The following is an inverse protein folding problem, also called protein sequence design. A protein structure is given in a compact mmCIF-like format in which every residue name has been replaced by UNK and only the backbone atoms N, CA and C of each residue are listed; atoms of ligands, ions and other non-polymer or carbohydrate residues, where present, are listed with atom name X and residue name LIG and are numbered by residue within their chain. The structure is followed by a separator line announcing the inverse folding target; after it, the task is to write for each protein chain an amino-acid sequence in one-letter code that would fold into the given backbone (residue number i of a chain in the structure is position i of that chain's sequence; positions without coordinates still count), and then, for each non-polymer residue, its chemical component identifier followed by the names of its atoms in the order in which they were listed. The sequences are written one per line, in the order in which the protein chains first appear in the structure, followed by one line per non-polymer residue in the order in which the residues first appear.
data_IF_818823103212
#
_entry.id   IF_818823103212
#
_cell.length_a   1.000
_cell.length_b   1.000
_cell.length_c   1.000
_cell.angle_alpha   90.00
_cell.angle_beta   90.00
_cell.angle_gamma   90.00
#
_symmetry.space_group_name_H-M   'P 1'
#
loop_
_entity.id
_entity.type
_entity.pdbx_description
1 polymer ?
#
# COMPACT_ATOMS: atom_id res chain seq x y z
N UNK A 1 15.17 10.47 -4.73
CA UNK A 1 13.85 9.72 -4.42
C UNK A 1 13.51 7.80 -5.44
N UNK A 2 12.89 7.39 -4.90
CA UNK A 2 12.18 6.73 -5.33
C UNK A 2 10.96 6.25 -5.63
N UNK A 3 10.37 5.64 -6.68
CA UNK A 3 9.11 5.55 -6.67
C UNK A 3 8.73 4.67 -7.43
N UNK A 4 7.82 4.03 -7.49
CA UNK A 4 6.99 3.17 -8.38
C UNK A 4 5.53 3.63 -8.44
N UNK A 5 5.21 2.84 -9.66
CA UNK A 5 3.94 3.04 -10.41
C UNK A 5 3.82 1.34 -11.37
N UNK A 6 2.23 1.14 -11.15
CA UNK A 6 2.26 -0.15 -11.95
C UNK A 6 0.57 0.18 -12.30
N UNK A 7 0.36 -0.22 -13.49
CA UNK A 7 -0.91 -0.57 -14.18
C UNK A 7 -1.73 -1.88 -13.46
N UNK A 8 -2.68 -1.72 -12.64
CA UNK A 8 -3.11 -3.41 -12.22
C UNK A 8 -4.57 -3.38 -12.88
N UNK A 9 -4.80 -3.22 -13.91
CA UNK A 9 -5.83 -3.06 -14.71
C UNK A 9 -7.21 -2.66 -14.71
N UNK A 10 -8.23 -3.42 -14.68
CA UNK A 10 -9.54 -3.06 -14.10
C UNK A 10 -9.70 -3.43 -12.59
N UNK A 11 -9.68 -2.42 -12.05
CA UNK A 11 -9.97 -2.66 -10.39
C UNK A 11 -11.03 -1.34 -10.07
N UNK A 12 -11.52 -1.59 -8.91
CA UNK A 12 -11.86 -0.54 -7.82
C UNK A 12 -11.03 0.53 -7.12
N UNK A 13 -11.35 1.62 -6.74
CA UNK A 13 -10.39 2.77 -6.08
C UNK A 13 -9.27 2.11 -4.85
N UNK A 14 -10.61 1.40 -3.69
CA UNK A 14 -10.14 0.31 -2.75
C UNK A 14 -9.31 -0.01 -2.91
N UNK A 15 -9.35 -1.14 -4.46
CA UNK A 15 -8.47 -2.13 -4.48
C UNK A 15 -7.10 -1.55 -4.39
N UNK A 16 -7.12 -0.42 -5.75
CA UNK A 16 -5.91 0.06 -6.21
C UNK A 16 -5.21 0.83 -5.23
N UNK A 17 -5.64 1.42 -3.64
CA UNK A 17 -4.79 1.89 -3.08
C UNK A 17 -4.55 0.95 -2.03
N UNK A 18 -5.37 -0.20 -1.39
CA UNK A 18 -4.71 -1.52 -0.81
C UNK A 18 -3.58 -2.22 -1.43
N UNK A 19 -3.58 -2.29 -2.92
CA UNK A 19 -2.51 -2.82 -3.70
C UNK A 19 -1.28 -1.92 -3.60
N UNK A 20 -1.64 -0.66 -4.02
CA UNK A 20 -0.09 0.41 -3.49
C UNK A 20 0.42 0.00 -2.15
N UNK A 21 -0.41 -0.21 -1.25
CA UNK A 21 0.16 0.04 0.20
C UNK A 21 1.01 -1.77 0.31
N UNK A 22 0.33 -2.82 -0.18
CA UNK A 22 0.52 -4.00 -0.15
C UNK A 22 1.81 -4.48 -0.89
N UNK A 23 1.69 -3.72 -1.93
CA UNK A 23 3.28 -3.47 -3.32
C UNK A 23 4.21 -2.89 -2.63
N UNK A 24 4.06 -1.62 -2.12
CA UNK A 24 5.10 -0.71 -1.28
C UNK A 24 5.92 -1.67 -0.09
N UNK A 25 5.28 -1.88 0.43
CA UNK A 25 5.50 -3.33 1.73
C UNK A 25 6.37 -4.10 1.23
N UNK A 26 5.97 -5.17 -0.44
CA UNK A 26 7.06 -6.13 -0.32
C UNK A 26 8.02 -5.94 -1.39
N UNK A 27 7.77 -4.37 -1.87
CA UNK A 27 9.34 -3.94 -1.95
C UNK A 27 10.21 -3.58 -1.11
N UNK A 28 9.69 -3.29 0.54
CA UNK A 28 10.68 -2.56 1.56
C UNK A 28 11.07 -3.49 2.05
N UNK A 29 10.18 -4.94 2.03
CA UNK A 29 10.70 -6.29 2.44
C UNK A 29 11.65 -6.80 1.26
N UNK A 30 11.39 -6.97 0.11
CA UNK A 30 12.99 -7.15 -0.98
C UNK A 30 13.97 -6.74 -0.47
N UNK A 31 14.11 -5.31 0.16
CA UNK A 31 15.32 -4.76 0.17
C UNK A 31 16.13 -4.56 1.88
N UNK A 32 15.25 -5.68 2.51
CA UNK A 32 15.85 -5.59 3.46
C UNK A 32 15.47 -4.65 4.84
N UNK A 33 14.12 -3.62 4.56
CA UNK A 33 13.70 -2.52 5.24
C UNK A 33 12.84 -2.50 5.68
N UNK A 34 12.67 -3.51 7.07
CA UNK A 34 11.19 -4.14 7.40
C UNK A 34 10.64 -3.45 9.16
N UNK A 35 11.64 -2.87 9.95
CA UNK A 35 11.28 -2.50 10.63
C UNK A 35 10.71 -1.09 10.81
N UNK A 36 10.01 -0.89 11.64
CA UNK A 36 9.15 0.37 12.19
C UNK A 36 8.83 1.48 10.47
N UNK A 37 8.06 0.74 9.65
CA UNK A 37 7.74 1.52 8.71
C UNK A 37 6.17 1.98 9.15
N UNK A 38 6.16 3.25 9.02
CA UNK A 38 5.17 4.26 8.46
C UNK A 38 4.43 4.25 7.20
N UNK A 39 3.95 3.94 7.11
CA UNK A 39 3.13 4.16 5.68
C UNK A 39 1.15 5.21 5.63
N UNK A 40 1.78 6.24 4.86
CA UNK A 40 0.71 7.32 4.70
C UNK A 40 0.03 7.02 3.07
N UNK A 41 -1.52 7.27 3.47
CA UNK A 41 -2.25 7.35 2.47
C UNK A 41 -3.45 8.41 2.85
N UNK A 42 -3.65 8.94 1.26
CA UNK A 42 -4.50 9.70 1.51
C UNK A 42 -5.79 9.16 1.24
N UNK A 43 -6.14 7.78 0.90
CA UNK A 43 -7.48 7.16 0.91
C UNK A 43 -7.83 7.24 2.48
N UNK A 44 -8.68 7.73 3.23
CA UNK A 44 -9.25 7.19 3.90
C UNK A 44 -9.99 6.11 4.18
N UNK A 45 -10.85 5.22 2.91
CA UNK A 45 -11.08 4.23 2.68
C UNK A 45 -10.60 2.80 2.77
N UNK A 46 -9.62 3.35 2.76
CA UNK A 46 -8.08 2.37 2.71
C UNK A 46 -7.45 1.78 4.48
N UNK A 47 -7.62 3.53 4.81
CA UNK A 47 -7.29 3.34 6.04
C UNK A 47 -8.05 2.97 7.18
N UNK A 48 -9.00 2.92 7.33
CA UNK A 48 -10.74 2.93 7.55
C UNK A 48 -10.00 0.80 7.78
N UNK A 49 -10.26 0.34 6.28
CA UNK A 49 -9.75 -0.68 6.30
C UNK A 49 -9.14 -1.42 6.36
N UNK A 50 -7.99 -1.35 6.75
CA UNK A 50 -6.58 -1.72 7.11
C UNK A 50 -7.03 -1.72 9.21
N UNK A 51 -7.06 -0.38 9.35
CA UNK A 51 -7.44 -0.45 11.11
C UNK A 51 -8.63 -1.04 11.34
N UNK A 52 -9.13 -1.04 10.73
CA UNK A 52 -10.72 -2.06 11.11
C UNK A 52 -10.76 -3.43 11.18
N UNK A 53 -9.42 -4.08 10.83
CA UNK A 53 -9.42 -5.54 10.45
C UNK A 53 -10.54 -5.84 11.49
N UNK A 54 -11.60 -6.75 10.73
CA UNK A 54 -12.73 -7.38 11.66
C UNK A 54 -12.22 -8.01 12.82
#
# INVERSE_FOLDING_TARGET
MLGFSCRIGVCSILHAELWDIFYGLKILRGRGLCDNIISESDSISAVQFLNKAF
#
